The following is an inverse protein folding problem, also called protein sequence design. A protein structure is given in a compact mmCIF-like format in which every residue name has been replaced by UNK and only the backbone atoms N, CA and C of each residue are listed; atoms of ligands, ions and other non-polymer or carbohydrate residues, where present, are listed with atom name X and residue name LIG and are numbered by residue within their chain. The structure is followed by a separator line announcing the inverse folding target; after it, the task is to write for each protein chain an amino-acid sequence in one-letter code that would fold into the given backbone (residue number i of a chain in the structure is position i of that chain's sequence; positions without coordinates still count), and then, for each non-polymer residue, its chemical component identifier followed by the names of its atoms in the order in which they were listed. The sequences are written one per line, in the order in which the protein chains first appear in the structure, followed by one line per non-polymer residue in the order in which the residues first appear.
data_IF_273943414058
#
_entry.id   IF_273943414058
#
_cell.length_a   1.000
_cell.length_b   1.000
_cell.length_c   1.000
_cell.angle_alpha   90.00
_cell.angle_beta   90.00
_cell.angle_gamma   90.00
#
_symmetry.space_group_name_H-M   'P 1'
#
loop_
_entity.id
_entity.type
_entity.pdbx_description
1 polymer ?
#
# COMPACT_ATOMS: atom_id res chain seq x y z
N UNK A 1 -6.26 11.51 -21.73
CA UNK A 1 -6.25 9.95 -21.91
C UNK A 1 -7.65 8.99 -20.92
N UNK A 2 -8.07 8.57 -21.65
CA UNK A 2 -9.70 7.82 -21.23
C UNK A 2 -8.96 6.32 -20.95
N UNK A 3 -8.38 6.14 -19.95
CA UNK A 3 -7.76 4.80 -19.73
C UNK A 3 -9.11 3.86 -18.96
N UNK A 4 -9.80 5.03 -17.93
CA UNK A 4 -10.69 4.18 -17.41
C UNK A 4 -12.29 5.16 -17.08
N UNK A 5 -13.30 4.65 -17.31
CA UNK A 5 -14.64 5.22 -16.92
C UNK A 5 -14.22 5.82 -15.06
N UNK A 6 -14.87 6.91 -15.25
CA UNK A 6 -14.99 7.66 -14.40
C UNK A 6 -16.03 8.32 -13.80
N UNK A 7 -16.50 7.76 -12.47
CA UNK A 7 -18.17 8.11 -11.61
C UNK A 7 -17.96 9.86 -11.77
N UNK A 8 -18.70 10.46 -12.12
CA UNK A 8 -18.64 11.76 -11.79
C UNK A 8 -18.69 12.95 -10.52
N UNK A 9 -17.93 11.82 -9.35
CA UNK A 9 -17.39 12.24 -8.05
C UNK A 9 -16.19 12.65 -7.52
N UNK A 10 -16.13 13.99 -7.37
CA UNK A 10 -14.59 14.33 -6.34
C UNK A 10 -15.13 13.46 -5.16
N UNK A 11 -13.74 13.29 -4.52
CA UNK A 11 -13.81 13.12 -3.27
C UNK A 11 -12.46 13.23 -2.79
N UNK A 12 -12.70 14.36 -1.29
CA UNK A 12 -11.73 15.31 -0.85
C UNK A 12 -11.14 14.36 0.27
N UNK A 13 -11.90 14.13 1.30
CA UNK A 13 -11.13 13.16 2.81
C UNK A 13 -12.36 12.51 2.89
N UNK A 14 -11.42 11.61 4.05
CA UNK A 14 -12.19 10.23 4.68
C UNK A 14 -11.70 9.95 5.90
N UNK A 15 -12.89 9.30 6.87
CA UNK A 15 -12.21 8.69 8.00
C UNK A 15 -12.63 7.26 8.33
N UNK A 16 -11.80 6.18 8.18
CA UNK A 16 -12.49 4.53 8.35
C UNK A 16 -13.42 4.21 6.88
N UNK A 17 -14.39 4.18 6.83
CA UNK A 17 -14.95 3.39 6.02
C UNK A 17 -15.96 4.88 4.91
N UNK A 18 -15.59 6.10 5.54
CA UNK A 18 -16.72 7.02 5.39
C UNK A 18 -15.95 8.12 4.70
N UNK A 19 -15.81 8.70 3.13
CA UNK A 19 -15.73 10.15 2.52
C UNK A 19 -16.59 10.60 2.59
N UNK A 20 -15.84 12.11 1.82
CA UNK A 20 -16.59 12.74 1.95
C UNK A 20 -15.87 13.67 -0.11
N UNK A 21 -17.46 14.42 -0.59
CA UNK A 21 -17.09 15.13 -1.04
C UNK A 21 -16.60 16.94 -0.66
N UNK A 22 -16.24 17.51 -1.85
CA UNK A 22 -16.14 19.03 -1.03
C UNK A 22 -17.19 19.55 -0.62
N UNK A 23 -18.23 19.36 -0.85
CA UNK A 23 -19.73 19.85 -0.49
C UNK A 23 -20.10 19.36 0.48
N UNK A 24 -19.29 18.38 1.21
CA UNK A 24 -19.87 17.79 2.35
C UNK A 24 -20.83 16.52 2.72
N UNK A 25 -20.79 15.70 1.07
CA UNK A 25 -21.43 15.00 1.12
C UNK A 25 -21.11 13.54 1.77
N UNK A 26 -21.40 12.79 2.55
CA UNK A 26 -20.76 11.55 3.29
C UNK A 26 -20.90 10.15 2.28
N UNK A 27 -19.98 9.66 1.47
CA UNK A 27 -20.23 8.17 0.92
C UNK A 27 -19.77 7.04 1.68
N UNK A 28 -20.19 5.63 1.89
CA UNK A 28 -19.39 4.53 2.17
C UNK A 28 -18.78 4.08 1.36
N UNK A 29 -17.58 3.71 1.51
CA UNK A 29 -16.76 3.08 0.62
C UNK A 29 -16.50 1.70 0.94
N UNK A 30 -17.07 0.92 -0.09
CA UNK A 30 -17.22 -0.65 -0.23
C UNK A 30 -15.82 -0.80 -1.30
N UNK A 31 -15.19 -0.08 -1.65
CA UNK A 31 -14.11 -0.69 -2.34
C UNK A 31 -12.66 -0.38 -1.65
N UNK A 32 -12.36 -0.19 -0.97
CA UNK A 32 -11.02 -0.11 -0.35
C UNK A 32 -10.36 0.36 -1.00
N UNK A 33 -10.58 1.61 -2.58
CA UNK A 33 -9.54 1.93 -3.19
C UNK A 33 -8.75 0.11 -4.11
N UNK A 34 -9.99 -0.55 -4.05
CA UNK A 34 -9.32 -1.85 -4.62
C UNK A 34 -8.30 -2.70 -3.63
N UNK A 35 -8.43 -2.72 -2.34
CA UNK A 35 -8.19 -3.48 -1.05
C UNK A 35 -6.88 -2.59 -0.55
N UNK A 36 -6.67 -1.13 -1.56
CA UNK A 36 -5.62 -0.44 -0.87
C UNK A 36 -5.39 -0.10 0.44
N UNK A 37 -6.97 0.44 0.93
CA UNK A 37 -7.59 1.28 2.12
C UNK A 37 -7.87 0.11 3.15
N UNK A 38 -7.18 -1.20 2.76
CA UNK A 38 -7.68 -2.17 4.25
C UNK A 38 -8.16 -1.87 5.78
N UNK A 39 -7.31 -0.49 6.56
CA UNK A 39 -7.04 -0.04 7.50
C UNK A 39 -8.38 0.99 7.48
N UNK A 40 -8.72 1.26 6.13
CA UNK A 40 -9.61 2.78 6.26
C UNK A 40 -8.81 3.60 5.44
N UNK A 41 -10.00 4.99 5.48
CA UNK A 41 -8.94 5.88 5.29
C UNK A 41 -8.47 6.93 6.83
N UNK A 42 -7.55 7.31 6.80
CA UNK A 42 -6.68 8.19 7.86
C UNK A 42 -6.43 7.43 9.07
N UNK A 43 -6.38 6.02 8.83
CA UNK A 43 -5.94 5.29 9.79
C UNK A 43 -5.02 6.08 11.10
N UNK A 44 -5.56 6.32 12.00
CA UNK A 44 -4.32 6.86 13.08
C UNK A 44 -2.84 6.46 13.18
N UNK A 45 -3.42 4.99 13.65
CA UNK A 45 -1.69 4.09 13.70
C UNK A 45 -0.85 4.19 12.43
N UNK A 46 -1.66 3.70 11.34
CA UNK A 46 -0.74 3.75 10.04
C UNK A 46 -0.47 5.10 9.88
N UNK A 47 -0.90 6.68 9.75
CA UNK A 47 -0.38 7.85 9.53
C UNK A 47 0.75 7.98 10.41
N UNK A 48 0.54 8.12 11.48
CA UNK A 48 1.64 8.31 12.97
C UNK A 48 2.88 7.16 12.57
N UNK A 49 2.59 5.83 12.21
CA UNK A 49 4.01 5.30 11.44
C UNK A 49 5.09 5.78 10.03
N UNK A 50 3.94 5.68 9.47
CA UNK A 50 4.42 6.25 7.90
C UNK A 50 5.14 8.12 8.46
N UNK A 51 3.93 8.70 9.33
CA UNK A 51 5.17 9.83 9.39
C UNK A 51 6.49 10.12 9.94
N UNK A 52 6.46 9.00 11.21
CA UNK A 52 7.40 8.91 12.05
C UNK A 52 8.62 8.54 11.07
N UNK A 53 8.48 7.45 9.92
CA UNK A 53 9.24 6.95 9.14
C UNK A 53 9.75 7.45 7.99
N UNK A 54 8.96 8.72 7.40
CA UNK A 54 8.93 9.53 6.63
C UNK A 54 10.37 11.00 6.97
N UNK A 55 10.17 11.17 8.39
CA UNK A 55 11.11 12.11 9.51
C UNK A 55 12.56 11.68 9.49
N UNK A 56 12.55 10.37 9.17
CA UNK A 56 13.99 9.28 9.36
C UNK A 56 14.45 8.92 7.93
N UNK A 57 13.84 8.68 7.27
CA UNK A 57 14.07 8.21 6.01
C UNK A 57 13.42 7.77 5.12
N UNK A 58 12.77 8.12 4.24
CA UNK A 58 11.75 7.66 3.16
C UNK A 58 12.21 6.59 2.20
N UNK A 59 13.40 6.73 1.58
CA UNK A 59 14.15 5.85 0.71
C UNK A 59 15.73 5.72 0.44
N UNK A 60 16.28 4.50 0.41
CA UNK A 60 17.56 4.63 0.19
C UNK A 60 18.41 3.44 -0.97
N UNK A 61 17.06 2.76 -1.53
CA UNK A 61 17.43 1.80 -2.47
C UNK A 61 17.98 0.44 -1.73
N UNK A 62 17.64 -0.51 -2.54
CA UNK A 62 18.17 -1.63 -2.25
C UNK A 62 19.26 -2.31 -2.19
N UNK A 63 20.21 -1.56 -2.55
CA UNK A 63 21.86 -1.66 -2.33
C UNK A 63 22.15 -1.52 -0.93
N UNK A 64 21.18 -0.99 0.28
CA UNK A 64 21.16 -0.73 1.95
C UNK A 64 20.27 -1.80 2.59
N UNK A 65 20.58 -2.07 3.44
CA UNK A 65 19.87 -2.66 4.69
C UNK A 65 19.02 -1.59 5.82
N UNK A 66 17.38 -1.24 5.50
CA UNK A 66 16.64 -0.67 6.31
C UNK A 66 15.96 -1.76 7.24
N UNK A 67 15.99 -1.08 8.55
CA UNK A 67 14.94 -1.79 9.45
C UNK A 67 13.69 -2.47 9.44
N UNK A 68 12.56 -0.97 8.78
CA UNK A 68 11.41 -1.60 8.12
C UNK A 68 11.45 -2.54 7.11
N UNK A 69 12.38 -2.73 6.41
CA UNK A 69 12.62 -3.32 5.14
C UNK A 69 12.69 -5.26 6.12
N UNK A 70 13.91 -5.30 6.78
CA UNK A 70 13.94 -6.40 7.21
C UNK A 70 12.94 -7.00 8.14
N UNK A 71 11.79 -5.76 9.01
CA UNK A 71 11.16 -6.43 9.83
C UNK A 71 10.01 -6.78 8.80
N UNK A 72 9.16 -6.37 7.92
CA UNK A 72 8.21 -6.65 7.27
C UNK A 72 8.84 -7.88 6.72
N UNK A 73 10.02 -7.98 5.92
CA UNK A 73 10.79 -8.83 5.27
C UNK A 73 10.03 -10.49 6.25
N UNK A 74 10.85 -10.10 7.77
CA UNK A 74 10.80 -11.18 8.74
C UNK A 74 9.10 -12.00 8.77
N UNK A 75 8.40 -10.88 9.23
CA UNK A 75 6.92 -11.09 9.29
C UNK A 75 6.32 -11.76 8.49
N UNK A 76 6.72 -11.72 6.99
CA UNK A 76 6.25 -12.20 5.76
C UNK A 76 6.39 -13.40 6.09
N UNK A 77 7.92 -13.89 6.36
CA UNK A 77 8.34 -15.42 6.52
C UNK A 77 7.25 -16.16 7.54
N UNK A 78 7.67 -15.35 8.77
CA UNK A 78 6.89 -15.76 9.85
C UNK A 78 5.40 -16.16 9.37
N UNK A 79 4.66 -15.65 8.82
CA UNK A 79 2.92 -15.88 8.70
C UNK A 79 2.84 -16.60 8.00
N UNK A 80 3.57 -16.58 6.56
CA UNK A 80 3.67 -17.62 5.76
C UNK A 80 3.90 -19.11 5.54
N UNK A 81 5.15 -19.26 6.72
CA UNK A 81 5.90 -20.46 6.48
C UNK A 81 6.66 -20.72 5.68
N UNK A 82 6.62 -20.07 4.65
CA UNK A 82 7.73 -19.95 3.00
C UNK A 82 9.10 -19.48 3.71
N UNK A 83 10.21 -20.03 3.61
CA UNK A 83 11.47 -19.44 4.34
C UNK A 83 12.06 -18.79 2.77
N UNK A 84 11.56 -18.61 1.62
CA UNK A 84 11.97 -17.87 0.21
C UNK A 84 10.83 -17.03 -0.25
N UNK A 85 9.53 -16.88 0.33
CA UNK A 85 8.38 -16.67 -0.30
C UNK A 85 8.44 -15.82 -1.46
N UNK A 86 8.26 -14.18 -1.24
CA UNK A 86 7.93 -13.59 -2.14
C UNK A 86 9.44 -13.21 -2.97
N UNK A 87 10.38 -12.77 -2.69
CA UNK A 87 11.20 -12.17 -3.83
C UNK A 87 12.16 -13.26 -4.49
N UNK A 88 11.61 -14.33 -5.01
CA UNK A 88 12.12 -15.45 -5.95
C UNK A 88 11.00 -15.50 -7.53
N UNK A 89 9.84 -14.46 -7.11
CA UNK A 89 8.56 -14.77 -7.95
C UNK A 89 9.62 -13.38 -9.38
N UNK A 90 9.98 -12.51 -9.08
CA UNK A 90 10.42 -11.91 -10.06
C UNK A 90 11.71 -12.14 -10.74
N UNK A 91 12.34 -13.08 -10.05
CA UNK A 91 13.53 -13.76 -11.12
C UNK A 91 13.45 -14.67 -12.04
N UNK A 92 12.04 -15.55 -11.87
CA UNK A 92 11.08 -16.43 -12.93
C UNK A 92 10.53 -16.14 -13.83
N UNK A 93 10.09 -14.38 -13.95
CA UNK A 93 9.71 -13.97 -14.98
C UNK A 93 10.40 -13.29 -16.28
N UNK A 94 11.89 -13.54 -15.63
CA UNK A 94 12.92 -12.62 -16.66
C UNK A 94 13.53 -13.81 -17.45
N UNK A 95 13.55 -15.14 -16.78
CA UNK A 95 14.04 -16.13 -17.62
C UNK A 95 13.25 -16.90 -18.56
N UNK A 96 12.22 -16.51 -18.56
CA UNK A 96 11.30 -17.02 -19.76
C UNK A 96 10.97 -16.21 -20.93
N UNK A 97 11.78 -15.59 -20.89
CA UNK A 97 11.78 -14.60 -22.46
C UNK A 97 13.12 -14.41 -23.23
N UNK A 98 13.94 -15.60 -23.21
CA UNK A 98 14.57 -16.04 -23.99
C UNK A 98 15.01 -17.72 -24.42
N UNK A 99 13.92 -17.66 -25.33
CA UNK A 99 14.35 -18.27 -26.26
C UNK A 99 12.92 -18.10 -27.17
#
# INVERSE_FOLDING_TARGET
MHTYGRYNVAIDHGKGAICYDPAGKSYIDFTSGIGVNSLGFADEGWVAAVTAQLNKLQHISNLYYTEPCVLAAKLLCEKKRHEKGILRQQRRRGKRRRN
#
